data_IF_157787970649
#
_entry.id   IF_157787970649
#
_cell.length_a   1.000
_cell.length_b   1.000
_cell.length_c   1.000
_cell.angle_alpha   90.00
_cell.angle_beta   90.00
_cell.angle_gamma   90.00
#
_symmetry.space_group_name_H-M   'P 1'
#
loop_
_entity.id
_entity.type
_entity.pdbx_description
1 polymer ?
#
# COMPACT_ATOMS: atom_id res chain seq x y z
N UNK A 1 30.45 7.09 -4.86
CA UNK A 1 29.60 6.91 -4.19
C UNK A 1 28.39 5.59 -5.08
N UNK A 2 28.53 4.49 -3.78
CA UNK A 2 27.93 3.35 -4.34
C UNK A 2 26.75 3.23 -4.74
N UNK A 3 26.01 3.25 -5.42
CA UNK A 3 24.49 3.08 -5.92
C UNK A 3 23.93 2.30 -5.14
N UNK A 4 23.60 2.58 -3.77
CA UNK A 4 22.68 1.74 -3.03
C UNK A 4 21.87 0.75 -3.99
N UNK A 5 21.82 -0.97 -3.44
CA UNK A 5 20.99 -1.78 -4.15
C UNK A 5 19.09 -0.96 -3.87
N UNK A 6 18.26 -1.11 -5.25
CA UNK A 6 16.61 -0.67 -5.03
C UNK A 6 16.33 -1.44 -4.11
N UNK A 7 15.94 -2.82 -3.46
CA UNK A 7 15.82 -3.69 -2.08
C UNK A 7 16.31 -2.93 -1.32
N UNK A 8 17.45 -2.28 -0.39
CA UNK A 8 17.96 -1.84 0.47
C UNK A 8 16.92 -0.14 0.49
N UNK A 9 16.80 0.27 -0.28
CA UNK A 9 16.24 1.68 -0.21
C UNK A 9 14.66 1.39 0.00
N UNK A 10 14.52 0.27 -0.41
CA UNK A 10 12.63 -0.06 -0.46
C UNK A 10 12.12 -0.13 0.79
N UNK A 11 13.17 -1.50 1.46
CA UNK A 11 13.24 -1.52 3.13
C UNK A 11 13.11 -0.74 3.96
N UNK A 12 14.39 0.17 3.95
CA UNK A 12 14.28 1.35 4.66
C UNK A 12 13.01 2.66 4.86
N UNK A 13 12.67 2.88 3.01
CA UNK A 13 11.45 3.44 2.94
C UNK A 13 9.99 2.77 4.27
N UNK A 14 10.38 1.83 4.05
CA UNK A 14 8.78 0.87 4.46
C UNK A 14 9.04 1.38 6.36
N UNK A 15 10.44 0.57 6.68
CA UNK A 15 10.89 0.91 7.84
C UNK A 15 10.43 2.49 9.06
N UNK A 16 11.36 3.33 8.08
CA UNK A 16 10.89 4.88 8.21
C UNK A 16 9.26 5.03 8.52
N UNK A 17 8.33 4.71 7.19
CA UNK A 17 7.18 4.94 7.11
C UNK A 17 6.53 3.88 8.55
N UNK A 18 6.63 3.23 8.99
CA UNK A 18 5.74 2.47 10.21
C UNK A 18 6.54 3.11 10.92
N UNK A 19 7.91 3.15 11.32
CA UNK A 19 7.99 4.47 12.68
C UNK A 19 7.29 5.73 12.48
N UNK A 20 7.17 6.30 11.78
CA UNK A 20 6.31 7.94 11.24
C UNK A 20 4.99 7.44 11.44
N UNK A 21 4.03 6.05 11.11
CA UNK A 21 3.30 5.68 11.47
C UNK A 21 2.76 6.11 12.86
N UNK A 22 3.33 5.19 13.52
CA UNK A 22 3.80 4.65 14.92
C UNK A 22 3.32 6.09 15.64
N UNK A 23 4.55 6.85 15.10
CA UNK A 23 4.63 8.13 15.82
C UNK A 23 3.42 9.34 15.75
N UNK A 24 2.74 8.88 14.67
CA UNK A 24 1.64 9.59 14.07
C UNK A 24 2.04 11.02 13.51
N UNK A 25 3.56 10.84 13.20
CA UNK A 25 4.34 11.88 12.19
C UNK A 25 4.14 11.91 10.62
N UNK A 26 3.27 11.16 10.29
CA UNK A 26 3.05 10.99 8.69
C UNK A 26 3.64 12.41 7.76
N UNK A 27 4.61 11.83 6.80
CA UNK A 27 4.85 13.18 6.08
C UNK A 27 3.87 13.47 5.32
N UNK A 28 3.85 14.30 3.85
CA UNK A 28 2.47 14.76 3.14
C UNK A 28 2.52 14.56 2.02
N UNK A 29 3.44 13.40 1.08
CA UNK A 29 3.21 13.24 -0.10
C UNK A 29 4.37 11.40 -0.37
N UNK A 30 3.35 10.43 -0.36
CA UNK A 30 3.58 8.87 -0.77
C UNK A 30 3.07 8.62 -2.03
N UNK A 31 4.02 7.70 -2.20
CA UNK A 31 3.33 7.08 -3.40
C UNK A 31 3.59 5.23 -3.14
N UNK A 32 2.45 4.44 -3.25
CA UNK A 32 2.07 3.38 -2.65
C UNK A 32 2.25 2.17 -4.11
N UNK A 33 2.77 0.95 -4.72
CA UNK A 33 2.59 0.26 -5.39
C UNK A 33 3.44 -0.75 -5.54
N UNK A 34 3.16 -1.65 -6.44
CA UNK A 34 4.40 -2.94 -6.35
C UNK A 34 3.30 -4.21 -6.42
N UNK A 35 3.39 -5.52 -6.22
CA UNK A 35 2.60 -6.46 -6.98
C UNK A 35 1.74 -7.17 -5.33
N UNK A 36 2.23 -7.12 -4.16
CA UNK A 36 1.21 -7.55 -3.14
C UNK A 36 0.09 -6.07 -3.33
N UNK A 37 -0.87 -6.95 -3.17
CA UNK A 37 -2.31 -5.95 -3.01
C UNK A 37 -2.84 -5.82 -1.63
N UNK A 38 -2.53 -7.30 -0.92
CA UNK A 38 -2.66 -7.24 0.13
C UNK A 38 -2.05 -5.66 1.06
N UNK A 39 -0.41 -5.90 1.01
CA UNK A 39 -0.41 -4.90 1.81
C UNK A 39 -0.24 -3.73 0.96
N UNK A 40 -0.62 -3.03 0.00
CA UNK A 40 -0.95 -1.85 -0.66
C UNK A 40 -2.02 -1.47 0.20
N UNK A 41 -3.13 -2.10 -0.16
CA UNK A 41 -4.15 -2.00 0.51
C UNK A 41 -4.24 -1.43 2.32
N UNK A 42 -3.74 -2.47 2.92
CA UNK A 42 -3.40 -2.52 3.82
C UNK A 42 -2.72 -0.99 4.45
N UNK A 43 -1.84 -0.73 3.91
CA UNK A 43 -1.08 0.70 4.40
C UNK A 43 -2.18 1.47 3.84
N UNK A 44 -2.41 1.73 3.01
CA UNK A 44 -3.25 2.81 2.01
C UNK A 44 -4.40 3.08 3.59
N UNK A 45 -5.15 1.79 3.90
CA UNK A 45 -6.50 1.87 5.00
C UNK A 45 -5.77 2.69 6.47
N UNK A 46 -4.18 1.91 6.34
CA UNK A 46 -3.76 2.72 7.70
C UNK A 46 -3.51 4.11 7.86
N UNK A 47 -2.93 4.66 6.08
CA UNK A 47 -3.03 6.07 6.27
C UNK A 47 -4.01 7.18 6.45
N UNK A 48 -4.97 6.05 5.52
CA UNK A 48 -6.56 6.61 5.40
C UNK A 48 -7.31 7.12 6.67
N UNK A 49 -7.57 5.72 7.68
CA UNK A 49 -7.51 5.76 9.09
C UNK A 49 -6.82 6.90 9.78
N UNK A 50 -5.45 7.37 9.90
CA UNK A 50 -4.66 8.08 10.34
C UNK A 50 -4.72 9.50 10.11
N UNK A 51 -5.17 10.14 8.99
CA UNK A 51 -5.14 11.28 8.64
C UNK A 51 -6.82 11.67 8.67
N UNK A 52 -7.93 10.93 7.82
CA UNK A 52 -9.12 11.01 7.67
C UNK A 52 -10.07 10.05 8.95
N UNK A 53 -9.38 10.38 10.00
CA UNK A 53 -10.15 9.54 11.28
C UNK A 53 -11.10 10.56 11.55
N UNK A 54 -12.41 10.12 12.42
CA UNK A 54 -13.43 10.72 12.98
C UNK A 54 -14.27 11.43 12.08
N UNK A 55 -15.41 11.81 12.72
CA UNK A 55 -16.74 12.88 12.36
C UNK A 55 -16.86 13.45 10.92
N UNK A 56 -15.70 14.23 10.96
CA UNK A 56 -15.80 15.19 9.62
C UNK A 56 -14.51 14.17 8.64
N UNK A 57 -14.15 12.85 8.53
CA UNK A 57 -13.10 12.59 8.03
C UNK A 57 -13.53 12.39 6.12
N UNK A 58 -14.67 12.07 5.81
CA UNK A 58 -15.44 12.24 4.59
C UNK A 58 -15.26 13.46 4.07
N UNK A 59 -15.27 14.57 4.68
CA UNK A 59 -15.28 15.83 3.99
C UNK A 59 -13.74 16.43 4.14
N UNK A 60 -12.64 15.75 5.11
CA UNK A 60 -11.29 15.50 4.62
C UNK A 60 -10.73 14.71 3.87
N UNK A 61 -11.08 13.84 2.68
CA UNK A 61 -10.94 12.54 1.82
C UNK A 61 -11.17 12.74 0.67
N UNK A 62 -10.23 13.24 -0.48
CA UNK A 62 -10.49 13.87 -1.77
C UNK A 62 -10.01 12.31 -2.33
N UNK A 63 -10.51 12.26 -3.39
CA UNK A 63 -10.27 10.53 -4.24
C UNK A 63 -10.87 11.38 -5.68
N UNK A 64 -9.18 10.84 -6.26
CA UNK A 64 -9.39 10.83 -7.66
C UNK A 64 -9.03 9.78 -8.50
N UNK A 65 -9.65 9.58 -9.50
CA UNK A 65 -8.89 8.63 -10.65
C UNK A 65 -8.02 9.04 -11.54
N UNK A 66 -7.85 8.05 -12.89
CA UNK A 66 -7.02 8.60 -14.01
C UNK A 66 -8.01 9.25 -14.70
N UNK A 67 -9.14 9.36 -14.79
CA UNK A 67 -10.47 10.14 -15.40
C UNK A 67 -10.39 11.42 -15.07
N UNK A 68 -10.29 11.62 -13.83
CA UNK A 68 -10.66 13.27 -13.18
C UNK A 68 -9.45 13.99 -12.30
N UNK A 69 -8.51 13.14 -12.58
CA UNK A 69 -7.58 13.87 -12.30
C UNK A 69 -6.56 15.03 -12.89
N UNK A 70 -7.24 15.95 -12.86
CA UNK A 70 -5.97 16.74 -13.90
C UNK A 70 -5.34 17.69 -12.91
N UNK A 71 -4.29 18.48 -13.26
CA UNK A 71 -3.28 19.38 -12.18
C UNK A 71 -4.22 19.94 -11.43
N UNK A 72 -4.93 20.70 -11.89
CA UNK A 72 -5.90 21.81 -11.11
C UNK A 72 -6.51 21.30 -10.21
N UNK A 73 -7.45 20.37 -10.25
CA UNK A 73 -8.20 19.71 -9.74
C UNK A 73 -7.65 19.06 -8.38
N UNK A 74 -6.61 18.12 -8.70
CA UNK A 74 -5.36 18.45 -7.25
C UNK A 74 -4.76 19.56 -6.82
N UNK A 75 -4.74 20.05 -7.44
CA UNK A 75 -4.33 21.83 -6.68
C UNK A 75 -5.23 22.08 -6.00
N UNK A 76 -6.51 22.23 -6.48
CA UNK A 76 -7.99 22.96 -5.92
C UNK A 76 -8.10 21.91 -4.60
N UNK A 77 -8.04 20.89 -5.01
CA UNK A 77 -8.34 20.25 -3.45
C UNK A 77 -7.05 19.79 -2.34
N UNK A 78 -5.86 19.74 -2.89
CA UNK A 78 -4.62 20.01 -2.24
C UNK A 78 -4.97 21.47 -1.02
N UNK A 79 -5.02 22.83 -1.86
CA UNK A 79 -5.42 23.88 -1.24
C UNK A 79 -6.82 23.90 -0.26
N UNK A 80 -7.67 23.01 -0.28
CA UNK A 80 -8.54 22.69 0.40
C UNK A 80 -8.15 22.96 2.05
N UNK A 81 -8.67 24.03 2.85
CA UNK A 81 -8.56 23.47 4.12
C UNK A 81 -9.14 22.60 4.99
N UNK A 82 -8.43 21.79 5.76
CA UNK A 82 -9.12 20.60 6.32
C UNK A 82 -10.57 21.64 7.61
N UNK A 83 -11.40 20.58 7.26
CA UNK A 83 -12.57 20.95 7.96
C UNK A 83 -12.87 20.07 9.85
N UNK A 84 -12.81 20.64 10.23
CA UNK A 84 -12.86 20.19 12.19
C UNK A 84 -11.81 18.97 12.29
N UNK A 85 -10.31 18.94 11.32
CA UNK A 85 -9.37 17.72 11.44
C UNK A 85 -8.51 18.81 11.30
N UNK A 86 -7.16 18.14 11.65
CA UNK A 86 -5.55 18.70 11.50
C UNK A 86 -5.21 18.87 10.22
N UNK A 87 -5.99 17.91 8.96
CA UNK A 87 -5.11 17.21 7.87
C UNK A 87 -6.40 16.93 7.17
N UNK A 88 -6.07 16.65 5.91
CA UNK A 88 -6.79 16.28 4.74
C UNK A 88 -5.58 15.62 3.75
N UNK A 89 -6.33 14.20 3.28
CA UNK A 89 -6.00 13.82 2.40
C UNK A 89 -6.77 13.51 0.93
N UNK A 90 -5.51 13.94 0.20
CA UNK A 90 -6.09 13.74 -1.15
C UNK A 90 -5.29 12.38 -1.71
N UNK A 91 -6.13 11.46 -1.72
CA UNK A 91 -5.72 10.15 -2.87
C UNK A 91 -5.95 9.86 -4.18
N UNK A 92 -5.32 9.58 -4.92
CA UNK A 92 -4.85 9.63 -6.33
C UNK A 92 -4.43 8.37 -7.13
N UNK A 93 -6.03 7.47 -7.88
CA UNK A 93 -5.66 5.96 -8.07
C UNK A 93 -5.28 5.39 -9.45
N UNK A 94 -4.06 5.18 -9.56
CA UNK A 94 -3.54 4.63 -11.37
C UNK A 94 -3.35 5.79 -12.00
N UNK A 95 -2.99 7.06 -11.95
CA UNK A 95 -2.64 8.01 -12.57
C UNK A 95 -1.55 7.90 -13.32
N UNK A 96 -1.21 7.42 -14.08
CA UNK A 96 -0.13 7.57 -14.58
C UNK A 96 0.87 9.05 -15.10
N UNK A 97 1.72 9.09 -14.37
CA UNK A 97 2.11 10.83 -13.96
C UNK A 97 2.96 10.84 -15.54
N UNK A 98 3.76 10.08 -15.54
CA UNK A 98 4.60 10.18 -17.44
C UNK A 98 4.48 9.80 -18.41
N UNK A 99 2.52 9.22 -18.33
CA UNK A 99 2.35 9.61 -19.77
C UNK A 99 1.45 10.61 -20.10
N UNK A 100 1.28 11.81 -18.55
CA UNK A 100 0.74 12.57 -19.07
C UNK A 100 1.39 13.66 -19.93
N UNK A 101 0.58 14.87 -20.66
CA UNK A 101 1.22 15.78 -21.84
C UNK A 101 2.10 16.75 -21.18
N UNK A 102 3.10 16.94 -21.52
CA UNK A 102 4.30 17.95 -20.50
C UNK A 102 3.91 19.10 -20.12
N UNK A 103 2.87 19.92 -20.43
CA UNK A 103 2.69 21.11 -19.56
C UNK A 103 2.08 20.40 -18.34
N UNK A 104 1.30 19.51 -18.48
CA UNK A 104 0.33 18.81 -17.43
C UNK A 104 1.18 18.09 -16.21
N UNK A 105 2.87 17.42 -17.23
CA UNK A 105 3.67 16.89 -15.62
C UNK A 105 4.92 18.00 -15.34
N UNK A 106 4.98 19.50 -15.98
CA UNK A 106 5.71 20.63 -15.42
C UNK A 106 4.56 20.86 -14.19
N UNK A 107 3.58 21.26 -14.17
CA UNK A 107 2.25 21.75 -13.24
C UNK A 107 2.24 20.34 -11.93
N UNK A 108 2.26 18.71 -12.78
CA UNK A 108 2.46 17.88 -11.28
C UNK A 108 3.63 18.24 -10.31
N UNK A 109 4.89 18.33 -11.08
CA UNK A 109 6.34 18.36 -10.74
C UNK A 109 5.95 20.02 -9.62
N UNK A 110 5.17 20.83 -9.88
CA UNK A 110 5.35 22.46 -8.93
C UNK A 110 4.54 22.22 -8.12
N UNK A 111 3.42 21.20 -8.16
CA UNK A 111 2.90 21.14 -7.01
C UNK A 111 3.39 20.39 -6.04
N UNK A 112 3.79 19.24 -6.36
CA UNK A 112 4.58 18.37 -5.11
C UNK A 112 5.90 18.76 -4.88
N UNK A 113 6.44 19.99 -5.60
CA UNK A 113 7.40 20.38 -4.72
C UNK A 113 6.74 21.78 -3.74
N UNK A 114 5.84 22.13 -3.91
CA UNK A 114 5.31 22.95 -2.43
C UNK A 114 3.93 22.52 -2.16
N UNK A 115 3.74 21.27 -1.44
CA UNK A 115 2.91 20.84 -0.58
C UNK A 115 2.43 21.32 0.64
N UNK A 116 1.51 21.83 1.18
CA UNK A 116 1.08 22.17 2.54
C UNK A 116 1.29 21.11 3.62
N UNK A 117 1.29 21.28 4.93
CA UNK A 117 1.69 20.70 6.10
C UNK A 117 0.53 19.63 6.13
N UNK A 118 -0.54 20.64 5.85
CA UNK A 118 -1.79 19.97 6.60
C UNK A 118 -2.47 19.13 5.32
N UNK A 119 -1.73 18.94 4.23
CA UNK A 119 -2.38 18.15 3.04
C UNK A 119 -1.24 17.02 3.10
N UNK A 120 -1.40 15.74 3.30
CA UNK A 120 -1.56 14.59 2.85
C UNK A 120 -1.66 14.09 1.00
N UNK A 121 -0.51 13.74 0.15
CA UNK A 121 -1.25 13.06 -0.97
C UNK A 121 -0.71 11.94 -1.56
N UNK A 122 -1.48 11.02 -1.61
CA UNK A 122 -1.40 9.68 -1.68
C UNK A 122 -1.27 9.37 -3.25
N UNK A 123 -0.59 8.91 -3.85
CA UNK A 123 -0.69 8.36 -5.17
C UNK A 123 -0.76 6.26 -4.41
N UNK A 124 -1.59 5.53 -5.50
CA UNK A 124 -2.05 4.21 -5.27
C UNK A 124 -1.74 3.89 -6.73
N UNK A 125 -0.97 2.86 -6.67
CA UNK A 125 -0.74 2.28 -8.31
C UNK A 125 -1.25 0.47 -7.88
N UNK A 126 -2.36 0.78 -8.50
CA UNK A 126 -3.03 -1.24 -8.45
C UNK A 126 -2.94 -1.38 -9.59
N UNK A 127 -3.33 -0.93 -11.01
CA UNK A 127 -3.68 -1.62 -12.47
C UNK A 127 -2.36 -1.14 -13.08
N UNK A 128 -1.75 0.11 -12.96
CA UNK A 128 -0.25 0.91 -13.56
C UNK A 128 0.27 0.62 -12.65
N UNK A 129 1.32 0.05 -13.98
CA UNK A 129 2.60 0.16 -12.99
C UNK A 129 3.59 1.59 -12.88
N UNK A 130 4.02 1.95 -11.89
CA UNK A 130 4.68 3.08 -11.32
C UNK A 130 6.03 2.98 -11.78
N UNK A 131 6.85 3.71 -12.58
CA UNK A 131 7.95 3.60 -12.78
C UNK A 131 8.52 4.93 -12.74
N UNK A 132 9.81 5.31 -12.39
CA UNK A 132 10.19 6.65 -12.22
C UNK A 132 11.35 6.82 -14.41
N UNK A 133 10.15 7.38 -15.09
CA UNK A 133 11.06 8.18 -16.18
C UNK A 133 11.85 9.59 -15.71
N UNK A 134 13.26 8.92 -15.85
CA UNK A 134 14.73 9.78 -15.53
C UNK A 134 14.98 10.88 -16.99
N UNK A 135 14.08 10.75 -18.32
CA UNK A 135 14.16 11.43 -18.99
C UNK A 135 13.53 13.01 -18.66
N UNK A 136 12.46 12.18 -17.88
CA UNK A 136 10.95 13.96 -17.61
C UNK A 136 12.04 14.26 -16.31
N UNK A 137 13.05 14.87 -16.02
CA UNK A 137 14.02 15.25 -15.46
C UNK A 137 13.61 16.04 -14.40
N UNK A 138 12.33 17.22 -14.43
CA UNK A 138 11.54 17.88 -13.48
C UNK A 138 10.89 17.15 -12.71
N UNK A 139 9.74 16.31 -13.06
CA UNK A 139 8.76 15.24 -12.41
C UNK A 139 9.64 14.55 -11.78
N UNK A 140 10.21 13.64 -12.51
CA UNK A 140 11.74 12.49 -11.51
C UNK A 140 12.34 13.17 -10.56
N UNK A 141 12.39 14.33 -10.35
CA UNK A 141 13.66 14.69 -9.25
C UNK A 141 11.91 15.38 -8.16
N UNK A 142 11.08 16.46 -8.43
CA UNK A 142 10.10 16.46 -7.64
C UNK A 142 9.66 15.51 -6.69
N UNK A 143 9.12 14.06 -7.63
CA UNK A 143 8.78 13.29 -6.96
C UNK A 143 10.15 12.12 -5.82
N UNK A 144 11.39 12.62 -6.09
CA UNK A 144 12.60 12.00 -5.76
C UNK A 144 12.98 12.41 -4.98
N UNK A 145 12.50 13.98 -4.78
CA UNK A 145 13.10 14.84 -3.13
C UNK A 145 11.62 14.97 -2.54
N UNK A 146 10.70 14.81 -2.46
CA UNK A 146 9.60 15.12 -1.72
C UNK A 146 8.73 13.85 -1.46
N UNK A 147 8.42 12.55 -2.37
CA UNK A 147 7.62 11.60 -2.01
C UNK A 147 8.28 10.47 -1.50
N UNK A 148 7.88 9.90 -0.38
CA UNK A 148 7.70 8.46 0.08
C UNK A 148 7.90 7.42 -0.54
N UNK A 149 8.47 6.75 -1.39
CA UNK A 149 7.89 5.68 -2.37
C UNK A 149 8.17 4.51 -1.82
N UNK A 150 6.50 3.90 -1.15
CA UNK A 150 6.65 2.16 -0.19
C UNK A 150 6.42 1.28 -1.62
N UNK A 151 7.14 0.52 -1.96
CA UNK A 151 6.59 -0.68 -3.27
C UNK A 151 6.88 -1.82 -2.77
N UNK A 152 5.57 -2.30 -2.68
CA UNK A 152 5.29 -3.94 -2.29
C UNK A 152 5.09 -5.07 -2.69
N UNK A 153 6.77 -5.64 -3.39
CA UNK A 153 6.75 -6.59 -3.64
C UNK A 153 6.34 -7.95 -3.52
N UNK A 154 5.89 -9.11 -3.96
CA UNK A 154 6.01 -10.81 -3.68
C UNK A 154 7.13 -11.06 -2.38
N UNK A 155 6.02 -11.15 -1.45
CA UNK A 155 7.13 -11.90 -0.25
C UNK A 155 7.67 -13.34 -0.38
N UNK A 156 8.98 -12.89 0.66
CA UNK A 156 9.13 -14.65 0.35
C UNK A 156 8.55 -15.73 1.59
N UNK A 157 8.45 -16.67 0.85
CA UNK A 157 8.39 -17.92 1.65
C UNK A 157 7.88 -17.53 3.08
N UNK A 158 9.44 -17.38 3.91
CA UNK A 158 9.47 -16.78 5.02
C UNK A 158 8.77 -16.15 5.65
N UNK A 159 8.92 -15.27 4.98
CA UNK A 159 7.84 -14.06 5.31
C UNK A 159 6.53 -14.01 5.43
N UNK A 160 5.89 -14.88 4.27
CA UNK A 160 4.70 -15.76 4.31
C UNK A 160 4.49 -16.45 5.11
N UNK A 161 5.34 -17.39 5.89
CA UNK A 161 5.09 -18.42 6.58
C UNK A 161 4.93 -17.57 8.24
N UNK A 162 5.93 -16.53 8.34
CA UNK A 162 5.59 -15.63 9.66
C UNK A 162 4.50 -14.90 9.71
N UNK A 163 3.82 -14.19 8.44
CA UNK A 163 2.64 -13.61 8.48
C UNK A 163 1.30 -14.95 8.40
N UNK A 164 1.52 -15.70 7.81
CA UNK A 164 0.41 -16.91 8.11
C UNK A 164 0.38 -17.00 9.59
N UNK A 165 1.44 -17.39 10.50
CA UNK A 165 1.42 -17.35 11.71
C UNK A 165 1.03 -16.79 12.37
N UNK A 166 1.01 -15.51 12.40
CA UNK A 166 0.72 -14.56 13.35
C UNK A 166 -1.19 -14.36 12.62
N UNK A 167 -1.81 -14.63 11.56
CA UNK A 167 -2.89 -14.30 11.22
C UNK A 167 -3.78 -15.43 11.77
N UNK A 168 -3.26 -16.55 11.79
CA UNK A 168 -3.80 -17.86 12.71
C UNK A 168 -3.99 -17.41 14.15
N UNK A 169 -3.12 -16.90 14.68
CA UNK A 169 -2.78 -16.31 15.82
C UNK A 169 -4.03 -15.24 16.39
N UNK A 170 -4.19 -14.37 15.55
CA UNK A 170 -5.42 -13.32 15.52
C UNK A 170 -6.53 -14.29 15.74
N UNK A 171 -6.91 -15.38 15.24
CA UNK A 171 -7.92 -16.47 15.36
C UNK A 171 -7.83 -17.44 16.51
N UNK A 172 -7.32 -17.24 17.77
CA UNK A 172 -6.81 -18.05 18.95
C UNK A 172 -5.86 -19.88 18.12
N UNK A 173 -5.33 -19.84 16.69
CA UNK A 173 -5.10 -20.87 15.98
C UNK A 173 -3.97 -20.96 15.98
N UNK A 174 -3.42 -22.16 16.39
CA UNK A 174 -1.81 -22.69 15.91
C UNK A 174 -1.36 -23.46 14.85
N UNK A 175 -0.48 -22.83 14.10
CA UNK A 175 -0.24 -23.49 12.55
C UNK A 175 2.05 -24.06 13.12
N UNK A 176 1.90 -24.82 12.25
CA UNK A 176 3.59 -25.05 12.25
C UNK A 176 3.93 -24.86 10.66
N UNK A 177 5.19 -24.91 10.88
CA UNK A 177 6.01 -23.91 9.56
C UNK A 177 5.65 -24.66 8.78
N UNK A 178 5.57 -26.30 8.42
CA UNK A 178 5.41 -27.08 7.46
C UNK A 178 3.84 -27.00 6.97
N UNK A 179 3.06 -26.52 8.02
CA UNK A 179 1.36 -26.53 7.71
C UNK A 179 1.33 -24.98 6.73
N UNK A 180 2.11 -24.04 6.99
CA UNK A 180 2.53 -22.66 6.78
C UNK A 180 2.92 -22.68 4.99
N UNK A 181 4.20 -24.08 4.99
CA UNK A 181 4.57 -23.70 3.51
C UNK A 181 3.70 -24.55 2.91
N UNK A 182 2.59 -25.77 3.28
CA UNK A 182 1.43 -26.10 2.33
C UNK A 182 0.62 -25.74 2.34
N UNK A 183 0.19 -24.82 3.19
CA UNK A 183 -1.00 -23.61 2.18
C UNK A 183 -0.36 -22.67 1.90
N UNK A 184 0.68 -22.08 1.59
CA UNK A 184 1.49 -21.68 0.19
C UNK A 184 1.67 -22.21 -1.14
N UNK A 185 2.19 -23.45 -0.91
CA UNK A 185 1.87 -24.47 -1.69
C UNK A 185 0.77 -25.06 -2.44
N UNK A 186 -0.21 -25.25 -1.78
CA UNK A 186 -1.43 -25.18 -2.05
C UNK A 186 -2.47 -23.82 -2.52
N UNK A 187 -1.61 -22.59 -2.63
CA UNK A 187 -3.12 -21.38 -2.97
C UNK A 187 -1.55 -20.90 -4.11
N UNK A 188 -2.09 -19.60 -4.84
CA UNK A 188 -1.05 -18.77 -5.58
C UNK A 188 0.28 -18.22 -4.73
N UNK A 189 0.45 -18.01 -3.66
CA UNK A 189 1.07 -17.99 -2.55
C UNK A 189 0.84 -16.09 -2.34
N UNK A 190 0.08 -15.54 -2.86
CA UNK A 190 -0.60 -14.33 -2.54
C UNK A 190 -1.65 -14.17 -1.39
N UNK A 191 -1.01 -13.22 -0.62
CA UNK A 191 -1.38 -12.60 0.82
C UNK A 191 -2.83 -12.13 0.42
N UNK A 192 -3.83 -11.72 -0.40
CA UNK A 192 -5.18 -11.86 -0.34
C UNK A 192 -5.84 -13.51 -0.21
N UNK A 193 -5.43 -13.92 -1.29
CA UNK A 193 -6.21 -15.58 -1.25
C UNK A 193 -5.76 -16.09 0.13
N UNK A 194 -4.49 -16.05 0.59
CA UNK A 194 -4.33 -16.31 2.15
C UNK A 194 -4.94 -16.01 3.04
N UNK A 195 -5.17 -14.96 3.35
CA UNK A 195 -6.21 -14.16 4.19
C UNK A 195 -7.08 -15.02 3.98
N UNK A 196 -8.29 -14.76 2.79
CA UNK A 196 -9.50 -15.73 2.98
C UNK A 196 -8.91 -17.26 3.37
N UNK A 197 -8.14 -17.73 2.69
CA UNK A 197 -7.94 -19.19 3.18
C UNK A 197 -8.08 -19.40 4.39
N UNK A 198 -6.97 -18.66 5.22
CA UNK A 198 -6.65 -18.61 6.81
C UNK A 198 -8.55 -18.54 7.47
N UNK A 199 -8.80 -17.41 7.15
CA UNK A 199 -10.16 -17.11 7.60
C UNK A 199 -11.32 -18.02 7.54
N UNK A 200 -11.03 -19.37 6.41
CA UNK A 200 -12.53 -19.66 6.21
C UNK A 200 -11.59 -21.04 7.20
N UNK A 201 -10.55 -21.44 7.46
CA UNK A 201 -9.43 -22.52 7.80
C UNK A 201 -9.65 -22.66 9.12
N UNK A 202 -9.93 -21.09 9.83
CA UNK A 202 -9.83 -20.80 11.13
C UNK A 202 -11.43 -21.09 11.85
N UNK A 203 -12.41 -21.07 11.04
CA UNK A 203 -13.69 -21.33 11.16
C UNK A 203 -14.38 -21.80 11.12
N UNK A 204 -13.51 -23.54 9.98
CA UNK A 204 -13.51 -24.64 10.38
C UNK A 204 -13.08 -25.36 11.59
N UNK A 205 -12.00 -25.09 11.59
CA UNK A 205 -10.90 -26.12 12.67
C UNK A 205 -11.51 -25.68 14.29
N UNK A 206 -12.32 -26.84 15.03
CA UNK A 206 -12.72 -26.77 15.83
C UNK A 206 -11.99 -26.07 17.07
N UNK A 207 -10.61 -26.80 17.18
CA UNK A 207 -9.30 -27.43 17.85
C UNK A 207 -8.22 -26.11 17.78
N UNK A 208 -7.90 -25.72 19.15
CA UNK A 208 -6.84 -24.43 18.68
C UNK A 208 -5.35 -24.82 17.64
N UNK A 209 -5.32 -26.19 17.04
CA UNK A 209 -4.17 -26.50 16.61
C UNK A 209 -4.89 -26.72 15.36
N UNK A 210 -3.94 -26.07 13.97
CA UNK A 210 -4.67 -26.17 12.80
C UNK A 210 -4.01 -27.36 12.09
N UNK A 211 -4.82 -28.42 11.53
CA UNK A 211 -4.53 -29.58 10.37
C UNK A 211 -4.27 -29.51 9.47
N UNK A 212 -3.76 -30.71 8.67
CA UNK A 212 -3.37 -31.00 7.38
C UNK A 212 -4.83 -30.80 6.80
N UNK A 213 -5.02 -31.87 7.48
CA UNK A 213 -6.98 -32.23 7.00
C UNK A 213 -8.06 -31.22 7.06
N UNK A 214 -8.02 -30.01 7.86
CA UNK A 214 -8.36 -28.77 7.52
C UNK A 214 -8.24 -27.94 6.48
N UNK A 215 -6.89 -27.87 6.08
CA UNK A 215 -6.33 -27.21 5.10
C UNK A 215 -7.01 -28.22 4.18
N UNK A 216 -7.05 -29.25 3.81
CA UNK A 216 -7.55 -30.23 2.95
C UNK A 216 -9.14 -29.94 2.82
N UNK A 217 -9.87 -30.08 3.62
CA UNK A 217 -11.25 -29.95 3.34
C UNK A 217 -11.80 -28.55 3.08
N UNK A 218 -10.90 -27.53 3.07
CA UNK A 218 -11.38 -26.43 2.73
C UNK A 218 -10.49 -25.65 1.89
N UNK A 219 -9.55 -25.78 1.30
CA UNK A 219 -8.36 -25.19 0.55
C UNK A 219 -8.75 -25.74 -0.96
N UNK A 220 -9.12 -25.36 -2.04
CA UNK A 220 -9.11 -25.58 -3.15
C UNK A 220 -8.11 -25.12 -4.30
N UNK A 221 -6.88 -26.50 -4.32
CA UNK A 221 -6.10 -25.86 -5.15
C UNK A 221 -6.05 -24.98 -6.23
N UNK A 222 -5.17 -23.86 -6.04
CA UNK A 222 -4.73 -22.96 -7.25
C UNK A 222 -4.47 -23.61 -8.45
N UNK A 223 -5.57 -24.20 -9.52
CA UNK A 223 -4.77 -24.59 -10.83
C UNK A 223 -3.38 -24.30 -11.14
N UNK A 224 -2.65 -24.89 -11.06
CA UNK A 224 -1.28 -24.74 -11.95
C UNK A 224 -0.87 -24.10 -13.28
N UNK A 225 -1.43 -23.13 -14.01
CA UNK A 225 -0.97 -22.75 -15.51
C UNK A 225 0.19 -23.52 -15.87
#
# INVERSE_FOLDING_TARGET
MARKAPDQDAGEALRRFKSDLKAGTLGNFYIISGEEAFLRSHYVDLITKKIADGPAGEFNCHRFSADDCTPQALADAIDAMPMMAERTLVRVDDVDLFKQPEGAREQYAAIFSDLPDYCCVLFVYDTVEFKINGTMKKLAAAIREHAQILTFGKQSERDLCAWITRHFRAHDKMVTDELCQYLIFRTDGLMTTLAGEIDKIAAYQQGPAITRGAIDAVVIPALSA
#
